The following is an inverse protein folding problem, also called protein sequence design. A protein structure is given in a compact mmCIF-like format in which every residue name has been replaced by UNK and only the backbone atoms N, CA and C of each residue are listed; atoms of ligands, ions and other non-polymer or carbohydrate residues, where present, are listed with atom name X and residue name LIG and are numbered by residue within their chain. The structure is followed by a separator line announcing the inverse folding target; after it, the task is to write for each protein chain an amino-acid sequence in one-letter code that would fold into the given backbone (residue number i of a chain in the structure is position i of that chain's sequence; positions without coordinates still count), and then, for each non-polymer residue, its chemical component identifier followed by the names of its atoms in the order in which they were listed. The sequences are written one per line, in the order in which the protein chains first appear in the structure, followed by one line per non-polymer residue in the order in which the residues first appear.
data_IF_890504991686
#
_entry.id   IF_890504991686
#
_cell.length_a   1.000
_cell.length_b   1.000
_cell.length_c   1.000
_cell.angle_alpha   90.00
_cell.angle_beta   90.00
_cell.angle_gamma   90.00
#
_symmetry.space_group_name_H-M   'P 1'
#
loop_
_entity.id
_entity.type
_entity.pdbx_description
1 polymer ?
#
# COMPACT_ATOMS: atom_id res chain seq x y z
N UNK A 1 11.35 -8.62 1.93
CA UNK A 1 10.41 -10.00 2.01
C UNK A 1 11.31 -11.62 2.13
N UNK A 2 10.68 -12.26 2.70
CA UNK A 2 11.44 -13.52 3.29
C UNK A 2 11.46 -14.22 2.19
N UNK A 3 11.28 -14.01 1.12
CA UNK A 3 11.36 -14.92 -0.16
C UNK A 3 13.15 -14.12 -0.87
N UNK A 4 13.78 -13.43 -0.56
CA UNK A 4 15.15 -12.90 -0.94
C UNK A 4 15.93 -12.45 0.24
N UNK A 5 15.78 -12.76 1.62
CA UNK A 5 16.62 -12.93 2.78
C UNK A 5 17.04 -14.07 2.98
N UNK A 6 18.31 -14.24 3.32
CA UNK A 6 19.22 -15.16 3.65
C UNK A 6 19.69 -14.56 5.20
N UNK A 7 20.18 -15.72 5.74
CA UNK A 7 20.95 -15.52 6.89
C UNK A 7 22.20 -14.99 6.63
N UNK A 8 22.44 -14.41 7.78
CA UNK A 8 23.98 -14.12 7.44
C UNK A 8 25.46 -15.02 7.07
N UNK A 9 25.27 -16.44 7.23
CA UNK A 9 26.20 -17.54 6.80
C UNK A 9 25.33 -17.67 5.30
N UNK A 10 24.91 -16.77 4.60
CA UNK A 10 24.12 -16.99 3.28
C UNK A 10 22.65 -18.32 3.23
N UNK A 11 22.55 -18.92 3.82
CA UNK A 11 21.84 -20.18 4.12
C UNK A 11 20.44 -19.37 4.38
N UNK A 12 19.54 -20.83 3.81
CA UNK A 12 17.91 -20.05 4.00
C UNK A 12 17.65 -19.72 5.39
N UNK A 13 16.84 -18.32 5.38
CA UNK A 13 16.46 -17.80 6.86
C UNK A 13 14.64 -18.62 6.53
N UNK A 14 14.07 -19.14 7.36
CA UNK A 14 12.76 -19.35 7.63
C UNK A 14 11.77 -18.52 8.73
N UNK A 15 10.89 -18.15 8.35
CA UNK A 15 9.52 -17.51 9.16
C UNK A 15 9.32 -18.51 10.10
N UNK A 16 9.43 -18.23 11.36
CA UNK A 16 8.14 -19.29 12.39
C UNK A 16 6.46 -19.56 12.06
N UNK A 17 6.35 -18.59 11.49
CA UNK A 17 4.70 -18.56 10.79
C UNK A 17 5.04 -19.36 9.46
N UNK A 18 3.73 -19.30 8.40
CA UNK A 18 3.39 -19.72 7.60
C UNK A 18 3.37 -18.41 6.91
N UNK A 19 3.95 -17.23 6.96
CA UNK A 19 3.89 -16.18 6.25
C UNK A 19 5.03 -15.87 5.64
N UNK A 20 5.17 -14.83 4.73
CA UNK A 20 6.33 -14.25 3.48
C UNK A 20 6.74 -12.95 4.06
N UNK A 21 5.39 -12.83 5.23
CA UNK A 21 6.29 -11.38 6.23
C UNK A 21 7.45 -11.17 7.15
N UNK A 22 8.39 -10.91 7.18
CA UNK A 22 9.08 -10.65 8.53
C UNK A 22 8.40 -10.72 9.64
N UNK A 23 8.60 -11.48 11.10
CA UNK A 23 7.94 -11.14 12.04
C UNK A 23 8.78 -10.78 13.52
N UNK A 24 8.11 -9.70 14.27
CA UNK A 24 9.11 -9.23 15.38
C UNK A 24 8.06 -9.42 16.12
N UNK A 25 8.55 -9.70 17.50
CA UNK A 25 7.82 -9.47 18.70
C UNK A 25 8.26 -8.82 19.42
N UNK A 26 7.69 -7.62 20.16
CA UNK A 26 7.57 -6.90 21.42
C UNK A 26 7.17 -6.97 22.57
N UNK A 27 8.13 -6.28 23.13
CA UNK A 27 7.29 -6.54 24.86
C UNK A 27 7.57 -5.04 25.33
N UNK A 28 7.01 -4.57 25.86
CA UNK A 28 7.12 -2.97 26.50
C UNK A 28 6.28 -3.31 27.83
N UNK A 29 7.39 -3.39 28.67
CA UNK A 29 6.93 -2.90 30.09
C UNK A 29 7.19 -1.44 30.54
N UNK A 30 6.19 -0.94 31.34
CA UNK A 30 6.24 0.33 31.94
C UNK A 30 6.22 0.25 33.52
N UNK A 31 7.38 1.02 33.76
CA UNK A 31 7.70 1.05 35.14
C UNK A 31 6.63 2.43 36.20
N UNK A 32 5.73 2.45 37.32
CA UNK A 32 5.76 4.03 38.22
C UNK A 32 6.93 5.06 37.70
N UNK A 33 7.80 4.38 38.70
CA UNK A 33 9.41 5.19 39.69
C UNK A 33 9.99 5.33 38.79
N UNK A 34 10.41 4.33 37.31
CA UNK A 34 12.00 4.54 36.74
C UNK A 34 11.18 5.68 35.39
N UNK A 35 12.68 6.64 35.14
CA UNK A 35 13.07 7.03 34.54
C UNK A 35 13.84 6.81 33.22
N UNK A 36 13.45 7.22 31.81
CA UNK A 36 14.41 6.91 30.68
C UNK A 36 13.78 5.47 30.41
N UNK A 37 14.58 5.18 28.86
CA UNK A 37 13.80 3.74 28.30
C UNK A 37 15.16 2.80 28.09
N UNK A 38 14.93 2.01 28.46
CA UNK A 38 16.40 0.68 27.82
C UNK A 38 15.38 0.07 26.93
N UNK A 39 16.12 -0.13 25.56
CA UNK A 39 15.71 -0.90 24.56
C UNK A 39 16.69 -2.19 24.75
N UNK A 40 16.01 -3.71 24.29
CA UNK A 40 16.35 -4.40 24.12
C UNK A 40 16.29 -5.53 23.06
N UNK A 41 17.22 -5.78 22.23
CA UNK A 41 16.99 -6.75 20.56
C UNK A 41 17.93 -7.99 20.78
N UNK A 42 17.11 -8.86 20.16
CA UNK A 42 17.84 -9.68 19.62
C UNK A 42 16.91 -9.99 18.28
N UNK A 43 17.71 -11.19 17.71
CA UNK A 43 17.42 -11.40 16.04
C UNK A 43 17.95 -13.22 15.76
N UNK A 44 16.94 -13.55 15.26
CA UNK A 44 17.08 -15.43 15.26
C UNK A 44 17.27 -15.38 13.83
N UNK A 45 18.13 -16.05 13.15
CA UNK A 45 18.28 -16.43 11.74
C UNK A 45 18.56 -18.00 11.60
N UNK A 46 18.15 -18.72 10.53
CA UNK A 46 18.37 -19.94 9.91
C UNK A 46 16.82 -20.57 9.85
N UNK A 47 16.96 -22.10 9.90
CA UNK A 47 15.70 -22.61 9.91
C UNK A 47 14.55 -22.83 10.68
N UNK A 48 13.52 -22.62 10.83
CA UNK A 48 12.21 -22.85 11.37
C UNK A 48 12.29 -23.49 12.60
N UNK A 49 12.96 -24.83 12.49
CA UNK A 49 13.20 -25.93 13.03
C UNK A 49 14.08 -25.33 14.90
N UNK A 50 14.90 -24.76 14.15
CA UNK A 50 16.31 -24.18 14.63
C UNK A 50 15.80 -23.11 15.71
N UNK A 51 15.03 -22.23 15.36
CA UNK A 51 14.24 -20.98 15.78
C UNK A 51 13.55 -21.39 17.01
N UNK A 52 12.60 -22.66 16.79
CA UNK A 52 11.99 -23.29 17.88
C UNK A 52 12.88 -23.74 18.72
N UNK A 53 13.99 -24.81 18.83
CA UNK A 53 14.62 -25.37 19.46
C UNK A 53 15.84 -24.10 20.44
N UNK A 54 15.44 -23.10 19.77
CA UNK A 54 16.36 -22.45 20.66
C UNK A 54 15.09 -21.39 21.42
N UNK A 55 14.06 -21.01 21.03
CA UNK A 55 12.91 -20.57 21.90
C UNK A 55 12.68 -21.48 23.06
N UNK A 56 12.78 -22.51 23.08
CA UNK A 56 12.46 -23.67 23.68
C UNK A 56 13.49 -24.00 25.20
N UNK A 57 14.70 -23.52 24.84
CA UNK A 57 15.90 -23.78 25.81
C UNK A 57 16.32 -22.76 26.59
N UNK A 58 15.77 -21.52 25.66
CA UNK A 58 16.45 -20.30 26.41
C UNK A 58 15.47 -19.12 26.64
N UNK A 59 15.57 -18.75 28.25
CA UNK A 59 14.29 -18.13 28.89
C UNK A 59 14.63 -16.60 28.64
N UNK A 60 13.85 -15.88 28.71
CA UNK A 60 14.26 -14.63 28.70
C UNK A 60 15.13 -13.71 29.76
N UNK A 61 16.25 -14.38 29.53
CA UNK A 61 17.75 -13.54 29.66
C UNK A 61 18.02 -12.34 29.27
N UNK A 62 18.59 -10.96 29.78
CA UNK A 62 19.04 -9.88 29.43
C UNK A 62 20.69 -10.01 28.35
N UNK A 63 21.67 -11.34 28.71
CA UNK A 63 22.21 -11.42 28.57
C UNK A 63 22.25 -12.14 26.44
N UNK A 64 21.11 -12.69 26.55
CA UNK A 64 21.01 -12.94 25.48
C UNK A 64 20.62 -11.59 24.00
N UNK A 65 20.40 -10.30 24.78
CA UNK A 65 20.03 -9.47 24.12
C UNK A 65 20.96 -8.56 23.64
N UNK A 66 21.22 -7.60 22.85
CA UNK A 66 22.13 -6.25 22.94
C UNK A 66 21.17 -5.24 22.89
N UNK A 67 22.01 -4.73 23.79
CA UNK A 67 21.33 -2.76 24.46
C UNK A 67 21.25 -2.29 23.70
N UNK A 68 20.64 -1.46 22.84
CA UNK A 68 20.28 -0.35 21.69
C UNK A 68 20.58 1.02 22.44
N UNK A 69 20.74 2.11 21.69
CA UNK A 69 20.65 3.26 22.37
C UNK A 69 19.97 3.79 20.82
N UNK A 70 18.32 3.97 21.24
CA UNK A 70 17.77 4.61 19.78
C UNK A 70 17.81 6.18 20.00
N UNK A 71 18.45 6.83 18.68
CA UNK A 71 18.25 8.27 18.53
C UNK A 71 17.87 8.67 17.99
N UNK A 72 17.46 10.02 18.39
CA UNK A 72 16.26 11.01 17.32
C UNK A 72 16.79 10.91 15.50
N UNK A 73 16.12 10.93 15.03
CA UNK A 73 14.71 11.24 14.83
C UNK A 73 13.73 10.26 14.60
N UNK A 74 14.75 8.90 13.95
CA UNK A 74 13.68 7.38 14.11
C UNK A 74 13.30 6.30 15.48
N UNK A 75 14.95 6.45 16.10
CA UNK A 75 14.58 6.25 17.31
C UNK A 75 14.32 4.70 16.80
N UNK A 76 15.29 4.02 15.98
CA UNK A 76 15.43 2.42 15.54
C UNK A 76 15.74 1.24 16.57
N UNK A 77 14.90 0.88 16.73
CA UNK A 77 14.52 -0.51 17.54
C UNK A 77 15.14 -1.63 16.95
N UNK A 78 16.23 -1.63 15.69
CA UNK A 78 17.08 -2.36 15.82
C UNK A 78 18.55 -1.87 15.31
N UNK A 79 19.90 -2.76 15.29
CA UNK A 79 20.75 -2.37 15.19
C UNK A 79 21.06 -1.42 13.51
N UNK A 80 21.44 0.06 14.21
CA UNK A 80 22.01 0.89 12.84
C UNK A 80 23.13 1.67 13.08
N UNK A 81 23.98 1.69 11.90
CA UNK A 81 25.39 2.63 11.71
C UNK A 81 24.62 4.11 11.40
N UNK A 82 24.28 4.76 12.42
CA UNK A 82 24.15 6.17 12.39
C UNK A 82 25.07 7.18 12.12
N UNK A 83 26.48 6.73 11.90
CA UNK A 83 27.14 7.55 11.74
C UNK A 83 27.15 9.00 10.79
N UNK A 84 26.92 8.29 9.15
CA UNK A 84 26.50 9.12 8.36
C UNK A 84 25.03 9.97 8.05
N UNK A 85 23.89 9.74 9.48
CA UNK A 85 22.74 9.95 9.51
C UNK A 85 22.52 11.96 9.62
N UNK A 86 23.41 12.30 10.43
CA UNK A 86 23.60 13.69 10.47
C UNK A 86 24.32 14.67 8.63
N UNK A 87 24.64 13.81 7.50
CA UNK A 87 25.02 14.06 6.24
C UNK A 87 23.49 14.04 5.55
N UNK A 88 22.45 12.96 5.91
CA UNK A 88 21.41 12.44 5.53
C UNK A 88 20.19 13.68 5.66
N UNK A 89 20.30 13.74 7.09
CA UNK A 89 19.23 15.22 7.35
C UNK A 89 19.88 16.21 6.90
N UNK A 90 20.72 16.81 6.36
CA UNK A 90 21.06 18.16 5.35
C UNK A 90 20.76 17.98 4.07
N UNK A 91 19.97 16.77 3.56
CA UNK A 91 19.28 16.96 2.05
C UNK A 91 17.73 16.73 2.48
N UNK A 92 17.90 17.82 0.76
CA UNK A 92 16.28 17.88 0.83
C UNK A 92 15.48 17.03 1.11
N UNK A 93 14.18 17.37 1.69
CA UNK A 93 13.25 16.28 1.80
C UNK A 93 12.79 16.23 0.42
N UNK A 94 11.93 14.53 -0.11
CA UNK A 94 11.27 14.88 -1.46
C UNK A 94 9.77 15.41 -1.33
N UNK A 95 9.20 15.64 0.32
CA UNK A 95 7.77 16.94 0.39
C UNK A 95 8.28 18.00 0.33
N UNK A 96 9.17 18.68 0.81
CA UNK A 96 10.09 19.62 0.42
C UNK A 96 10.32 19.90 -0.81
N UNK A 97 10.99 19.31 -1.95
CA UNK A 97 11.16 19.12 -3.34
C UNK A 97 9.95 19.31 -4.18
N UNK A 98 8.71 18.42 -3.93
CA UNK A 98 7.77 18.14 -4.28
C UNK A 98 6.15 18.57 -3.07
N UNK A 99 6.08 19.72 -3.33
CA UNK A 99 5.41 20.27 -1.81
C UNK A 99 4.03 19.74 -2.28
N UNK A 100 3.71 19.42 -3.70
CA UNK A 100 2.25 19.24 -3.86
C UNK A 100 2.54 17.28 -4.48
N UNK A 101 2.36 16.50 -3.35
CA UNK A 101 2.17 15.39 -3.81
C UNK A 101 1.11 14.35 -3.52
N UNK A 102 1.02 13.15 -3.92
CA UNK A 102 -0.06 11.87 -3.59
C UNK A 102 0.44 10.88 -4.12
N UNK A 103 -0.25 9.72 -3.78
CA UNK A 103 -0.95 8.62 -4.29
C UNK A 103 -1.42 9.03 -5.88
N UNK A 104 -0.80 8.35 -6.81
CA UNK A 104 -1.46 8.26 -7.97
C UNK A 104 -2.35 7.50 -8.20
N UNK A 105 -3.76 8.62 -9.66
CA UNK A 105 -4.90 7.74 -9.15
C UNK A 105 -5.27 6.50 -9.52
N UNK A 106 -6.01 5.45 -8.84
CA UNK A 106 -6.62 4.02 -9.30
C UNK A 106 -7.76 4.03 -10.11
N UNK A 107 -8.28 3.88 -10.97
CA UNK A 107 -9.29 3.53 -11.88
C UNK A 107 -10.10 2.02 -11.28
N UNK A 108 -8.96 1.30 -11.77
CA UNK A 108 -8.87 -0.35 -11.53
C UNK A 108 -10.21 -1.00 -12.34
N UNK A 109 -10.37 0.10 -13.34
CA UNK A 109 -11.13 -0.07 -14.61
C UNK A 109 -11.39 0.72 -15.86
N UNK A 110 -9.35 1.16 -15.97
CA UNK A 110 -9.27 1.83 -17.16
C UNK A 110 -10.11 2.00 -18.84
N UNK A 111 -9.76 0.95 -18.77
CA UNK A 111 -10.87 0.56 -20.04
C UNK A 111 -12.07 0.64 -20.35
N UNK A 112 -12.74 1.12 -19.01
CA UNK A 112 -13.76 1.88 -18.87
C UNK A 112 -14.12 3.34 -18.53
N UNK A 113 -13.30 3.68 -17.87
CA UNK A 113 -13.23 5.04 -17.37
C UNK A 113 -12.56 6.28 -18.33
N UNK A 114 -11.40 5.45 -19.35
CA UNK A 114 -10.35 6.16 -20.07
C UNK A 114 -10.39 5.93 -21.21
N UNK A 115 -10.32 6.95 -21.61
CA UNK A 115 -10.34 6.82 -23.20
C UNK A 115 -9.30 8.18 -23.91
N UNK A 116 -8.68 8.05 -25.20
CA UNK A 116 -8.20 9.05 -26.23
C UNK A 116 -9.11 10.12 -26.32
N UNK A 117 -10.65 9.82 -26.89
CA UNK A 117 -11.50 10.22 -27.03
C UNK A 117 -12.93 10.33 -25.96
N UNK A 118 -12.87 12.17 -25.80
CA UNK A 118 -13.69 12.54 -24.93
C UNK A 118 -15.41 12.30 -25.58
N UNK A 119 -14.84 12.10 -26.57
CA UNK A 119 -16.51 11.85 -27.06
C UNK A 119 -17.33 10.02 -26.42
N UNK A 120 -16.20 9.28 -26.90
CA UNK A 120 -16.15 8.11 -27.07
C UNK A 120 -16.07 7.80 -25.43
N UNK A 121 -15.57 8.19 -24.71
CA UNK A 121 -15.82 7.69 -23.30
C UNK A 121 -17.16 8.49 -22.76
N UNK A 122 -17.62 9.60 -23.15
CA UNK A 122 -19.39 9.85 -22.42
C UNK A 122 -20.08 9.11 -23.51
N UNK A 123 -20.05 8.71 -24.44
CA UNK A 123 -21.41 7.87 -25.01
C UNK A 123 -20.73 6.37 -24.45
N UNK A 124 -20.13 5.88 -23.78
CA UNK A 124 -19.62 4.60 -23.26
C UNK A 124 -19.85 4.98 -21.93
N UNK A 125 -20.05 5.66 -21.16
CA UNK A 125 -21.22 6.21 -19.86
C UNK A 125 -22.21 6.32 -19.74
N UNK A 126 -22.80 7.20 -20.88
CA UNK A 126 -24.26 7.22 -21.43
C UNK A 126 -25.03 6.18 -21.77
N UNK A 127 -23.84 4.83 -22.61
CA UNK A 127 -24.48 3.48 -22.53
C UNK A 127 -24.82 2.60 -21.61
N UNK A 128 -23.75 2.80 -20.61
CA UNK A 128 -23.51 1.96 -19.34
C UNK A 128 -25.18 2.21 -18.45
N UNK A 129 -25.18 4.11 -18.52
CA UNK A 129 -26.15 4.18 -17.31
C UNK A 129 -27.83 3.86 -18.58
N UNK A 130 -27.93 3.86 -19.56
CA UNK A 130 -29.11 3.87 -20.21
C UNK A 130 -29.47 2.35 -20.38
N UNK A 131 -28.51 1.26 -20.23
CA UNK A 131 -28.77 -0.09 -20.46
C UNK A 131 -29.58 -0.45 -19.86
N UNK A 132 -30.50 -1.67 -19.99
CA UNK A 132 -31.75 -2.48 -19.40
C UNK A 132 -30.34 -4.09 -19.51
N UNK A 133 -29.12 -3.98 -19.23
CA UNK A 133 -28.16 -5.28 -18.85
C UNK A 133 -28.21 -5.77 -17.42
N UNK A 134 -28.20 -6.89 -17.26
CA UNK A 134 -28.02 -7.34 -16.02
C UNK A 134 -26.43 -7.09 -15.73
N UNK A 135 -26.29 -7.64 -14.38
CA UNK A 135 -25.09 -7.19 -14.21
C UNK A 135 -23.84 -7.94 -14.66
N UNK A 136 -24.41 -9.11 -15.00
CA UNK A 136 -23.20 -10.46 -15.91
C UNK A 136 -23.32 -9.42 -17.39
N UNK A 137 -24.26 -9.36 -17.76
CA UNK A 137 -24.22 -8.20 -19.18
C UNK A 137 -23.48 -7.13 -19.24
N UNK A 138 -23.71 -6.57 -18.02
CA UNK A 138 -22.85 -5.26 -17.78
C UNK A 138 -21.36 -5.75 -18.11
N UNK A 139 -20.92 -6.80 -16.72
CA UNK A 139 -19.59 -7.15 -16.93
C UNK A 139 -18.68 -7.49 -18.10
N UNK A 140 -19.42 -8.18 -18.75
CA UNK A 140 -18.84 -8.85 -20.06
C UNK A 140 -18.71 -7.82 -21.03
N UNK A 141 -20.08 -7.04 -21.62
CA UNK A 141 -19.89 -5.63 -22.60
C UNK A 141 -18.93 -4.78 -22.30
N UNK A 142 -18.68 -4.27 -21.04
CA UNK A 142 -17.94 -2.88 -20.88
C UNK A 142 -16.28 -3.70 -20.44
N UNK A 143 -16.27 -4.73 -20.57
CA UNK A 143 -14.92 -5.50 -20.19
C UNK A 143 -15.04 -5.21 -18.69
N UNK A 144 -15.86 -5.05 -17.80
CA UNK A 144 -15.19 -4.75 -16.42
C UNK A 144 -14.74 -6.02 -15.74
N UNK A 145 -13.88 -6.45 -14.90
CA UNK A 145 -13.59 -7.29 -13.92
C UNK A 145 -14.49 -7.12 -12.66
N UNK A 146 -14.48 -8.17 -12.19
CA UNK A 146 -15.28 -7.92 -10.80
C UNK A 146 -14.17 -7.82 -9.90
N UNK A 147 -14.60 -7.03 -8.82
CA UNK A 147 -13.54 -6.39 -7.83
C UNK A 147 -13.98 -6.51 -6.73
N UNK A 148 -13.44 -7.19 -5.80
CA UNK A 148 -13.61 -7.12 -3.89
C UNK A 148 -14.09 -5.40 -3.91
N UNK A 149 -15.14 -4.74 -3.14
CA UNK A 149 -15.22 -4.00 -2.34
C UNK A 149 -16.11 -3.06 -3.61
N UNK A 150 -16.47 -3.45 -4.82
CA UNK A 150 -16.83 -2.67 -5.70
C UNK A 150 -17.98 -3.20 -6.47
N UNK A 151 -19.60 -2.74 -6.65
CA UNK A 151 -20.75 -3.08 -6.99
C UNK A 151 -20.88 -2.68 -8.32
N UNK A 152 -20.97 -3.19 -9.72
CA UNK A 152 -21.58 -2.58 -11.02
C UNK A 152 -23.06 -2.08 -10.57
N UNK A 153 -23.93 -2.90 -10.08
CA UNK A 153 -25.15 -2.30 -10.00
C UNK A 153 -25.60 -1.07 -8.92
N UNK A 154 -24.63 -0.94 -7.80
CA UNK A 154 -24.42 0.07 -7.32
C UNK A 154 -23.73 0.86 -8.03
N UNK A 155 -23.00 0.90 -8.84
CA UNK A 155 -22.40 1.97 -10.12
C UNK A 155 -23.22 2.87 -10.74
N UNK A 156 -24.04 1.54 -11.41
CA UNK A 156 -25.11 1.81 -12.40
C UNK A 156 -26.25 2.63 -11.91
N UNK A 157 -26.78 2.24 -10.50
CA UNK A 157 -27.67 3.14 -10.04
C UNK A 157 -27.16 4.24 -9.90
N UNK A 158 -25.90 5.11 -9.14
CA UNK A 158 -25.85 5.72 -8.96
C UNK A 158 -26.00 6.94 -10.25
N UNK A 159 -25.30 6.19 -11.13
CA UNK A 159 -24.98 7.12 -12.43
C UNK A 159 -26.24 7.18 -13.13
N UNK A 160 -27.60 6.46 -12.72
CA UNK A 160 -28.57 6.98 -13.10
C UNK A 160 -29.45 8.46 -12.73
N UNK A 161 -29.06 8.80 -11.02
CA UNK A 161 -29.45 9.60 -10.59
C UNK A 161 -28.51 11.02 -10.92
N UNK A 162 -27.28 11.28 -12.08
CA UNK A 162 -27.16 12.15 -13.12
C UNK A 162 -26.97 12.42 -14.27
N UNK A 163 -27.97 13.72 -14.51
CA UNK A 163 -28.46 13.76 -16.11
C UNK A 163 -27.41 13.92 -16.87
N UNK A 164 -27.50 13.58 -18.38
CA UNK A 164 -27.00 13.74 -19.23
C UNK A 164 -25.75 14.59 -19.40
N UNK A 165 -26.16 15.80 -19.18
CA UNK A 165 -25.42 17.28 -19.34
C UNK A 165 -24.44 17.21 -18.13
N UNK A 166 -24.65 16.90 -16.79
CA UNK A 166 -23.88 16.57 -15.66
C UNK A 166 -22.60 15.66 -16.10
N UNK A 167 -22.90 14.78 -16.52
CA UNK A 167 -22.15 13.36 -17.28
C UNK A 167 -21.02 14.23 -17.50
N UNK A 168 -21.06 14.91 -18.45
CA UNK A 168 -19.39 15.62 -19.00
C UNK A 168 -19.09 16.72 -18.10
N UNK A 169 -19.46 17.34 -17.12
CA UNK A 169 -18.55 17.67 -15.76
C UNK A 169 -18.00 16.88 -15.57
N UNK A 170 -17.87 15.66 -14.98
CA UNK A 170 -17.18 14.57 -15.02
C UNK A 170 -16.23 14.17 -15.61
N UNK A 171 -15.95 14.41 -16.45
CA UNK A 171 -14.68 13.97 -17.79
C UNK A 171 -13.89 15.27 -17.39
N UNK A 172 -12.62 14.68 -17.06
CA UNK A 172 -11.24 15.20 -16.70
C UNK A 172 -10.42 14.92 -17.85
N UNK A 173 -9.05 15.89 -17.78
CA UNK A 173 -7.92 15.63 -18.25
C UNK A 173 -7.06 15.14 -17.60
N UNK A 174 -6.63 13.56 -17.97
CA UNK A 174 -5.61 12.84 -17.08
C UNK A 174 -3.92 12.50 -17.68
N UNK A 175 -2.97 12.63 -16.96
CA UNK A 175 -1.78 12.31 -17.84
C UNK A 175 -1.66 10.78 -17.51
N UNK A 176 -1.71 9.77 -18.43
CA UNK A 176 -1.68 8.49 -18.08
C UNK A 176 -0.61 8.29 -18.23
N UNK A 177 0.36 7.73 -18.77
CA UNK A 177 2.01 7.59 -18.56
C UNK A 177 2.60 9.13 -19.24
N UNK A 178 3.57 9.38 -18.60
CA UNK A 178 4.66 10.12 -19.34
C UNK A 178 4.26 10.15 -21.20
N UNK A 179 3.84 11.55 -21.23
CA UNK A 179 3.51 12.13 -22.70
C UNK A 179 2.38 11.70 -23.01
N UNK A 180 1.95 11.18 -22.66
CA UNK A 180 0.14 10.05 -22.75
C UNK A 180 -0.41 11.15 -21.89
N UNK A 181 -1.74 11.96 -22.92
CA UNK A 181 -2.78 12.70 -21.99
C UNK A 181 -4.10 12.06 -22.38
N UNK A 182 -4.74 11.78 -21.84
CA UNK A 182 -6.14 11.02 -22.23
C UNK A 182 -6.92 11.80 -21.58
N UNK A 183 -8.81 11.22 -21.55
CA UNK A 183 -9.60 11.48 -20.65
C UNK A 183 -9.60 10.82 -19.46
N UNK A 184 -10.31 11.37 -18.44
CA UNK A 184 -11.17 9.87 -17.28
C UNK A 184 -12.34 10.93 -17.33
N UNK A 185 -13.42 9.82 -17.01
CA UNK A 185 -14.66 10.24 -16.24
C UNK A 185 -14.61 9.48 -14.42
N UNK A 186 -14.47 10.94 -14.19
CA UNK A 186 -13.76 10.86 -12.50
C UNK A 186 -15.20 11.36 -11.75
N UNK A 187 -15.48 10.16 -11.24
CA UNK A 187 -16.99 10.10 -10.14
C UNK A 187 -16.78 8.75 -9.73
N UNK A 188 -16.50 9.08 -7.92
CA UNK A 188 -16.36 7.99 -6.98
C UNK A 188 -16.97 6.85 -7.13
N UNK A 189 -18.17 6.84 -8.02
CA UNK A 189 -19.05 5.59 -8.65
C UNK A 189 -18.27 4.69 -9.21
N UNK A 190 -17.64 5.37 -9.81
CA UNK A 190 -16.73 4.49 -10.74
C UNK A 190 -15.11 4.32 -10.98
N UNK A 191 -14.78 5.14 -10.57
CA UNK A 191 -13.40 5.26 -10.00
C UNK A 191 -12.58 4.32 -8.35
N UNK A 192 -11.94 3.47 -8.07
CA UNK A 192 -11.93 2.85 -6.84
C UNK A 192 -10.88 3.43 -6.15
N UNK A 193 -9.95 4.67 -6.36
CA UNK A 193 -9.69 5.93 -5.38
C UNK A 193 -9.42 6.84 -5.96
N UNK A 194 -9.77 8.02 -5.24
CA UNK A 194 -9.97 9.39 -5.67
C UNK A 194 -8.87 9.44 -4.50
N UNK A 195 -7.82 10.62 -4.92
CA UNK A 195 -6.68 11.11 -4.19
C UNK A 195 -7.57 12.07 -3.32
#
# INVERSE_FOLDING_TARGET
SLKKETAPDGGKDENVFDIRQGTAIAIFVKQKEKTGCKVYYAELFGKRQSKYDWLDTHQLDIKNYQLLKPESPWYFFVPRNIVKIQYYLKWKRINEIFPVNGVGITTARDNFVIDFNKSSLLNRIRLFKNSKFSDKELHQFFQINKKQGWDIRKAWNTLQEISDNELEKHIATITYRPFDNRYIFWHDAVVWRTV
#
